data_IF_129288286602
#
_entry.id   IF_129288286602
#
_cell.length_a   1.000
_cell.length_b   1.000
_cell.length_c   1.000
_cell.angle_alpha   90.00
_cell.angle_beta   90.00
_cell.angle_gamma   90.00
#
_symmetry.space_group_name_H-M   'P 1'
#
loop_
_entity.id
_entity.type
_entity.pdbx_description
1 polymer ?
#
# COMPACT_ATOMS: atom_id res chain seq x y z
N UNK A 1 -44.58 15.88 -7.31
CA UNK A 1 -44.73 17.08 -7.05
C UNK A 1 -45.06 17.26 -5.41
N UNK A 2 -45.80 17.11 -4.87
CA UNK A 2 -45.53 17.13 -3.48
C UNK A 2 -43.48 16.24 -2.80
N UNK A 3 -43.77 15.59 -3.59
CA UNK A 3 -42.47 15.15 -2.72
C UNK A 3 -41.03 15.80 -3.11
N UNK A 4 -41.04 16.50 -4.27
CA UNK A 4 -40.25 16.93 -5.03
C UNK A 4 -39.62 18.22 -4.45
N UNK A 5 -41.32 19.22 -3.75
CA UNK A 5 -41.37 20.17 -2.79
C UNK A 5 -40.64 19.98 -1.31
N UNK A 6 -40.93 19.10 -0.90
CA UNK A 6 -40.67 18.82 0.10
C UNK A 6 -39.12 18.24 0.28
N UNK A 7 -38.66 17.86 -0.57
CA UNK A 7 -37.47 17.30 -0.93
C UNK A 7 -36.55 18.80 -1.07
N UNK A 8 -36.66 19.57 -1.97
CA UNK A 8 -36.40 20.58 -1.88
C UNK A 8 -36.11 21.87 -0.69
N UNK A 9 -37.37 21.74 0.13
CA UNK A 9 -37.19 22.58 1.16
C UNK A 9 -36.35 21.73 1.85
N UNK A 10 -36.20 20.31 2.43
CA UNK A 10 -35.40 19.65 3.37
C UNK A 10 -33.68 19.66 2.91
N UNK A 11 -33.51 19.86 1.90
CA UNK A 11 -32.22 20.67 1.17
C UNK A 11 -32.06 21.33 1.85
N UNK A 12 -32.63 22.29 1.39
CA UNK A 12 -31.95 24.07 1.63
C UNK A 12 -32.26 24.35 3.02
N UNK A 13 -32.78 23.49 4.19
CA UNK A 13 -32.68 24.04 5.59
C UNK A 13 -31.48 22.76 5.91
N UNK A 14 -30.49 21.97 5.32
CA UNK A 14 -29.87 21.07 5.70
C UNK A 14 -30.05 19.90 6.18
N UNK A 15 -31.24 19.36 6.30
CA UNK A 15 -31.88 18.61 6.95
C UNK A 15 -31.69 17.06 6.15
N UNK A 16 -30.67 16.70 5.92
CA UNK A 16 -29.98 15.62 4.63
C UNK A 16 -30.55 14.48 5.69
N UNK A 17 -30.64 13.88 6.96
CA UNK A 17 -30.71 12.60 7.37
C UNK A 17 -33.13 12.62 6.88
N UNK A 18 -33.37 13.55 7.21
CA UNK A 18 -35.24 13.77 6.96
C UNK A 18 -34.99 13.36 5.11
N UNK A 19 -34.39 14.28 4.47
CA UNK A 19 -34.04 14.05 3.05
C UNK A 19 -34.11 13.00 2.45
N UNK A 20 -33.21 11.84 3.06
CA UNK A 20 -33.02 10.59 3.05
C UNK A 20 -34.26 9.77 3.50
N UNK A 21 -35.37 10.06 4.64
CA UNK A 21 -35.97 9.36 5.07
C UNK A 21 -37.46 9.44 3.97
N UNK A 22 -37.32 10.66 3.21
CA UNK A 22 -38.52 11.11 2.26
C UNK A 22 -38.30 10.58 1.33
N UNK A 23 -36.87 10.18 0.50
CA UNK A 23 -37.08 9.20 -0.22
C UNK A 23 -37.07 7.98 -0.59
N UNK A 24 -36.76 7.29 0.77
CA UNK A 24 -36.96 6.45 1.06
C UNK A 24 -38.39 5.82 0.96
N UNK A 25 -39.33 6.66 1.43
CA UNK A 25 -40.79 7.09 0.90
C UNK A 25 -41.52 7.11 -0.26
N UNK A 26 -40.38 8.05 -1.29
CA UNK A 26 -41.14 8.28 -2.49
C UNK A 26 -40.93 7.00 -3.41
N UNK A 27 -39.42 6.40 -2.88
CA UNK A 27 -39.38 5.03 -3.53
C UNK A 27 -40.66 4.09 -2.99
N UNK A 28 -40.61 4.04 -1.95
CA UNK A 28 -41.94 2.92 -1.79
C UNK A 28 -43.08 3.40 -2.73
N UNK A 29 -43.76 4.45 -2.22
CA UNK A 29 -44.73 5.42 -3.22
C UNK A 29 -45.12 4.89 -4.64
N UNK A 30 -43.41 5.01 -5.16
CA UNK A 30 -43.40 4.81 -6.88
C UNK A 30 -43.19 3.16 -7.24
N UNK A 31 -43.28 2.48 -6.27
CA UNK A 31 -43.19 1.47 -6.59
C UNK A 31 -44.68 0.26 -5.75
N UNK A 32 -45.68 1.22 -5.64
CA UNK A 32 -47.00 0.39 -4.70
C UNK A 32 -46.69 -0.42 -3.74
N UNK A 33 -45.75 0.20 -2.79
CA UNK A 33 -45.53 -0.16 -1.32
C UNK A 33 -46.22 0.44 -0.36
N UNK A 34 -46.77 -0.21 0.87
CA UNK A 34 -47.03 0.74 1.75
C UNK A 34 -45.84 1.53 2.28
N UNK A 35 -45.83 2.69 2.31
CA UNK A 35 -45.34 4.06 3.03
C UNK A 35 -44.93 3.77 4.36
N UNK A 36 -45.51 3.34 5.29
CA UNK A 36 -45.41 3.17 6.63
C UNK A 36 -44.25 2.30 7.28
N UNK A 37 -43.30 1.37 6.13
CA UNK A 37 -42.34 1.00 6.88
C UNK A 37 -42.65 -0.13 7.25
N UNK A 38 -43.77 -0.88 7.50
CA UNK A 38 -43.97 -2.07 7.98
C UNK A 38 -43.31 -3.33 7.41
N UNK A 39 -42.93 -3.39 6.29
CA UNK A 39 -42.14 -5.07 5.70
C UNK A 39 -40.39 -4.27 5.49
N UNK A 40 -40.07 -5.18 6.10
CA UNK A 40 -38.53 -5.20 5.63
C UNK A 40 -38.30 -5.87 4.29
N UNK A 41 -37.20 -4.98 3.89
CA UNK A 41 -36.48 -4.98 2.37
C UNK A 41 -36.58 -5.98 1.57
N UNK A 42 -36.09 -7.48 3.07
CA UNK A 42 -36.31 -9.05 2.75
C UNK A 42 -37.38 -9.42 2.35
N UNK A 43 -38.91 -8.68 3.25
CA UNK A 43 -40.10 -9.53 2.87
C UNK A 43 -40.77 -9.10 1.38
N UNK A 44 -39.76 -7.99 0.32
CA UNK A 44 -40.71 -7.92 -0.64
C UNK A 44 -39.66 -8.74 -1.59
N UNK A 45 -41.25 -8.75 -2.83
CA UNK A 45 -40.99 -10.03 -3.67
C UNK A 45 -39.86 -9.47 -5.05
N UNK A 46 -39.62 -10.41 -5.77
CA UNK A 46 -38.88 -10.18 -7.13
C UNK A 46 -39.96 -9.46 -7.97
N UNK A 47 -39.74 -8.59 -9.04
CA UNK A 47 -38.51 -8.00 -9.08
C UNK A 47 -38.79 -6.76 -8.03
N UNK A 48 -39.70 -6.66 -7.18
CA UNK A 48 -39.68 -5.03 -6.90
C UNK A 48 -38.88 -4.93 -5.86
N UNK A 49 -38.13 -5.72 -4.88
CA UNK A 49 -37.04 -5.30 -4.03
C UNK A 49 -35.77 -5.13 -4.87
N UNK A 50 -35.38 -5.65 -5.65
CA UNK A 50 -34.05 -4.73 -6.87
C UNK A 50 -34.67 -3.73 -7.18
N UNK A 51 -35.23 -3.38 -7.31
CA UNK A 51 -35.82 -1.73 -7.86
C UNK A 51 -35.72 -1.30 -6.82
N UNK A 52 -36.67 -1.29 -5.29
CA UNK A 52 -36.59 -0.65 -4.25
C UNK A 52 -34.79 -0.51 -3.63
N UNK A 53 -33.93 -1.52 -3.79
CA UNK A 53 -32.63 -1.66 -3.27
C UNK A 53 -32.11 -0.60 -4.03
N UNK A 54 -32.22 -0.35 -5.69
CA UNK A 54 -31.34 0.66 -6.54
C UNK A 54 -31.92 1.64 -6.28
N UNK A 55 -33.05 2.21 -5.62
CA UNK A 55 -33.90 3.60 -5.13
C UNK A 55 -33.21 3.89 -4.45
N UNK A 56 -32.87 2.79 -2.78
CA UNK A 56 -32.13 3.14 -1.63
C UNK A 56 -31.24 3.54 -1.91
N UNK A 57 -30.14 2.56 -2.61
CA UNK A 57 -29.05 3.54 -3.23
C UNK A 57 -28.83 4.73 -3.81
N UNK A 58 -29.66 5.20 -4.48
CA UNK A 58 -29.49 6.44 -5.33
C UNK A 58 -30.06 7.38 -3.96
N UNK A 59 -30.93 7.31 -3.27
CA UNK A 59 -31.05 8.18 -1.58
C UNK A 59 -29.91 8.39 -1.05
N UNK A 60 -29.03 7.18 -0.76
CA UNK A 60 -27.27 7.26 0.04
C UNK A 60 -26.78 8.21 -1.06
N UNK A 61 -26.72 7.96 -1.91
CA UNK A 61 -25.55 8.81 -2.91
C UNK A 61 -25.90 10.49 -2.91
N UNK A 62 -27.58 10.43 -3.10
CA UNK A 62 -28.06 12.31 -2.99
C UNK A 62 -26.94 12.67 -1.98
N UNK A 63 -27.98 11.80 -1.11
CA UNK A 63 -27.22 12.95 0.49
C UNK A 63 -26.38 12.89 0.85
N UNK A 64 -25.25 11.62 0.57
CA UNK A 64 -23.65 11.82 0.82
C UNK A 64 -23.12 12.71 0.08
N UNK A 65 -23.93 12.80 -1.31
CA UNK A 65 -23.10 14.26 -2.05
C UNK A 65 -22.99 15.30 -1.42
N UNK A 66 -24.67 15.49 -0.73
CA UNK A 66 -25.00 17.01 -0.36
C UNK A 66 -23.86 17.10 0.91
N UNK A 67 -23.58 15.78 1.64
CA UNK A 67 -23.28 16.51 2.85
C UNK A 67 -21.65 16.61 3.02
N UNK A 68 -20.97 15.53 1.16
CA UNK A 68 -19.47 16.23 1.18
C UNK A 68 -19.62 17.80 0.82
N UNK A 69 -20.06 18.19 0.22
CA UNK A 69 -20.30 19.80 -0.48
C UNK A 69 -20.42 20.83 0.73
N UNK A 70 -21.14 20.35 2.14
CA UNK A 70 -21.44 20.66 2.89
C UNK A 70 -20.27 20.30 4.15
N UNK A 71 -19.24 19.84 3.86
CA UNK A 71 -17.56 19.02 4.23
C UNK A 71 -18.09 18.53 5.42
N UNK A 72 -19.37 17.76 5.62
CA UNK A 72 -19.56 16.74 6.66
C UNK A 72 -18.83 15.63 6.32
N UNK A 73 -17.87 15.05 6.18
CA UNK A 73 -17.33 14.16 5.81
C UNK A 73 -17.36 13.06 6.08
N UNK A 74 -18.13 12.43 7.61
CA UNK A 74 -17.51 11.39 8.20
C UNK A 74 -19.45 10.98 8.09
N UNK A 75 -20.55 11.68 8.24
CA UNK A 75 -21.58 11.37 7.94
C UNK A 75 -22.13 11.39 6.66
N UNK A 76 -21.10 11.82 5.43
CA UNK A 76 -21.33 11.42 3.74
C UNK A 76 -20.89 10.01 3.73
N UNK A 77 -19.84 9.68 4.37
CA UNK A 77 -19.39 8.68 4.63
C UNK A 77 -20.29 7.04 5.05
N UNK A 78 -21.29 7.85 6.45
CA UNK A 78 -22.08 6.55 6.72
C UNK A 78 -23.56 6.18 5.26
N UNK A 79 -23.55 7.47 4.45
CA UNK A 79 -24.47 7.04 3.51
C UNK A 79 -23.65 6.65 2.25
N UNK A 80 -22.39 6.81 1.50
CA UNK A 80 -21.75 6.67 0.31
C UNK A 80 -21.39 5.35 0.66
N UNK A 81 -20.86 4.57 1.97
CA UNK A 81 -20.28 3.12 2.38
C UNK A 81 -21.21 2.04 1.82
N UNK A 82 -22.46 1.91 2.38
CA UNK A 82 -23.40 0.61 1.29
C UNK A 82 -23.66 1.12 0.10
N UNK A 83 -23.28 1.96 -0.70
CA UNK A 83 -23.15 2.56 -1.90
C UNK A 83 -21.52 2.19 -2.73
N UNK A 84 -20.87 1.76 -1.97
CA UNK A 84 -19.45 1.19 -2.29
C UNK A 84 -18.77 2.18 -2.57
N UNK A 85 -19.36 3.40 -2.57
CA UNK A 85 -18.47 4.54 -4.02
C UNK A 85 -17.53 5.20 -3.29
N UNK A 86 -16.28 4.99 -3.10
CA UNK A 86 -15.52 5.51 -2.79
C UNK A 86 -14.86 6.04 -3.31
N UNK A 87 -15.31 6.16 -4.98
CA UNK A 87 -14.46 7.37 -6.05
C UNK A 87 -14.65 8.34 -5.64
N UNK A 88 -16.04 8.54 -5.36
CA UNK A 88 -16.67 10.00 -5.00
C UNK A 88 -16.02 10.93 -3.87
N UNK A 89 -15.97 9.68 -2.51
CA UNK A 89 -15.45 10.18 -1.52
C UNK A 89 -14.12 10.45 -2.18
N UNK A 90 -12.89 9.76 -2.63
CA UNK A 90 -12.18 10.31 -2.64
C UNK A 90 -11.74 11.28 -3.36
N UNK A 91 -12.85 12.13 -4.24
CA UNK A 91 -12.46 12.75 -5.28
C UNK A 91 -12.79 14.33 -4.41
N UNK A 92 -13.41 14.16 -3.16
CA UNK A 92 -13.59 15.23 -2.91
C UNK A 92 -12.74 15.50 -1.25
N UNK A 93 -12.18 14.46 -0.88
CA UNK A 93 -10.93 13.88 0.15
C UNK A 93 -9.95 15.33 -0.57
N UNK A 94 -9.70 14.86 -2.03
CA UNK A 94 -8.41 15.47 -2.74
C UNK A 94 -8.84 17.07 -2.68
N UNK A 95 -9.62 17.56 -2.96
CA UNK A 95 -9.50 18.99 -2.54
C UNK A 95 -10.12 19.85 -1.30
N UNK A 96 -10.23 18.27 -0.42
CA UNK A 96 -10.19 19.33 0.66
C UNK A 96 -8.85 19.27 1.39
N UNK A 97 -8.40 20.61 1.31
CA UNK A 97 -7.44 21.07 2.25
C UNK A 97 -7.51 21.18 3.64
N UNK A 98 -7.17 19.60 4.44
CA UNK A 98 -7.36 20.08 6.02
C UNK A 98 -6.72 21.62 6.58
N UNK A 99 -7.30 22.46 7.31
CA UNK A 99 -6.00 22.99 8.07
C UNK A 99 -5.44 21.65 9.09
N UNK A 100 -4.11 22.00 9.13
CA UNK A 100 -3.45 21.26 9.02
C UNK A 100 -3.03 21.59 11.46
N UNK A 101 -3.67 22.82 11.48
CA UNK A 101 -3.92 23.29 12.75
C UNK A 101 -5.35 22.80 13.58
N UNK A 102 -6.28 22.20 12.99
CA UNK A 102 -7.45 21.77 13.54
C UNK A 102 -7.58 19.96 13.48
N UNK A 103 -7.05 19.27 14.63
CA UNK A 103 -6.75 18.27 15.02
C UNK A 103 -8.50 17.64 14.67
N UNK A 104 -9.01 17.71 15.43
CA UNK A 104 -10.48 17.42 15.12
C UNK A 104 -10.96 17.10 13.81
N UNK A 105 -11.35 18.11 12.81
CA UNK A 105 -10.66 17.92 11.39
C UNK A 105 -9.41 16.59 10.74
N UNK A 106 -8.48 17.13 11.38
CA UNK A 106 -7.43 15.71 11.14
C UNK A 106 -7.64 14.75 10.90
N UNK A 107 -8.08 14.22 12.08
CA UNK A 107 -8.78 13.07 12.87
C UNK A 107 -9.63 12.57 11.87
N UNK A 108 -10.74 13.19 11.79
CA UNK A 108 -11.98 12.34 11.06
C UNK A 108 -11.44 12.09 8.97
N UNK A 109 -10.54 12.66 8.59
CA UNK A 109 -10.07 12.96 7.71
C UNK A 109 -9.28 11.49 7.64
N UNK A 110 -8.09 11.51 8.34
CA UNK A 110 -7.56 10.05 8.33
C UNK A 110 -8.49 8.70 8.69
N UNK A 111 -9.24 9.01 9.19
CA UNK A 111 -10.54 8.25 9.67
C UNK A 111 -11.04 7.55 8.32
N UNK A 112 -11.67 8.23 7.97
CA UNK A 112 -12.24 7.89 6.26
C UNK A 112 -11.04 7.62 5.29
N UNK A 113 -9.98 8.44 5.10
CA UNK A 113 -9.16 8.06 4.23
C UNK A 113 -8.20 6.54 4.12
N UNK A 114 -7.84 6.40 5.58
CA UNK A 114 -6.90 5.50 5.35
C UNK A 114 -7.52 3.93 6.17
N UNK A 115 -8.27 4.46 7.36
CA UNK A 115 -8.62 3.19 8.23
C UNK A 115 -10.03 2.61 7.27
N UNK A 116 -10.69 3.08 6.85
CA UNK A 116 -11.99 3.08 5.64
C UNK A 116 -11.74 2.40 4.80
N UNK A 117 -9.91 2.93 4.38
CA UNK A 117 -9.39 2.14 3.37
C UNK A 117 -10.22 3.13 1.88
N UNK A 118 -10.31 4.49 2.01
CA UNK A 118 -10.78 4.98 0.68
C UNK A 118 -9.88 5.61 -0.13
N UNK A 119 -8.62 6.73 0.80
CA UNK A 119 -7.75 7.27 -0.12
C UNK A 119 -6.43 7.02 0.90
N UNK A 120 -6.11 5.70 1.19
CA UNK A 120 -5.03 5.09 1.76
C UNK A 120 -3.87 5.76 1.70
N UNK A 121 -3.13 5.99 0.72
CA UNK A 121 -2.27 7.43 0.64
C UNK A 121 -1.87 8.51 0.84
N UNK A 122 -3.40 9.00 0.96
CA UNK A 122 -3.24 10.38 0.95
C UNK A 122 -3.34 10.20 2.84
N UNK A 123 -4.37 9.51 3.28
CA UNK A 123 -4.77 9.08 5.06
C UNK A 123 -2.87 8.87 4.83
N UNK A 124 -2.61 7.74 4.87
CA UNK A 124 -1.16 7.87 5.46
C UNK A 124 -0.26 9.08 5.22
N UNK A 125 -0.21 9.95 4.55
CA UNK A 125 0.18 10.97 4.19
C UNK A 125 0.12 12.40 5.21
N UNK A 126 -1.50 12.21 5.92
CA UNK A 126 -2.15 13.07 6.44
C UNK A 126 -1.35 12.63 8.37
N UNK A 127 -1.76 11.25 8.33
CA UNK A 127 -1.13 10.23 9.41
C UNK A 127 0.43 11.14 10.14
N UNK A 128 1.27 10.46 8.91
CA UNK A 128 2.49 10.63 9.00
C UNK A 128 2.90 11.84 9.05
N UNK A 129 2.19 12.90 8.34
CA UNK A 129 2.32 14.42 8.64
C UNK A 129 2.39 14.51 10.18
N UNK A 130 1.38 14.08 10.86
CA UNK A 130 0.30 14.88 12.12
C UNK A 130 1.05 13.91 13.34
N UNK A 131 1.37 12.66 13.62
CA UNK A 131 1.91 11.25 14.47
C UNK A 131 3.65 11.23 14.39
N UNK A 132 3.90 11.54 13.29
CA UNK A 132 5.56 11.38 12.75
C UNK A 132 5.60 9.99 13.32
N UNK A 133 6.94 9.86 12.63
CA UNK A 133 7.88 8.42 11.68
C UNK A 133 7.48 7.49 12.38
N UNK A 134 7.81 7.43 13.88
CA UNK A 134 7.46 5.87 14.71
C UNK A 134 6.19 5.66 14.38
N UNK A 135 4.79 6.58 14.82
CA UNK A 135 3.68 5.84 14.99
C UNK A 135 3.04 5.35 13.05
N UNK A 136 3.53 6.82 12.70
CA UNK A 136 3.47 6.03 11.00
C UNK A 136 3.87 4.32 10.33
N UNK A 137 5.29 3.80 11.23
CA UNK A 137 5.38 2.91 10.77
C UNK A 137 4.73 2.06 11.24
N UNK A 138 4.31 2.31 12.71
CA UNK A 138 3.62 1.37 13.46
C UNK A 138 2.45 1.24 13.08
N UNK A 139 1.86 2.06 12.38
CA UNK A 139 0.17 2.08 12.30
C UNK A 139 0.59 1.44 10.29
N UNK A 140 1.25 1.47 9.41
CA UNK A 140 1.49 1.09 8.39
C UNK A 140 1.75 -1.01 8.67
N UNK A 141 2.26 -1.14 9.34
CA UNK A 141 2.69 -2.64 10.24
C UNK A 141 1.19 -3.26 10.42
N UNK A 142 0.61 -2.42 10.98
CA UNK A 142 -0.61 -3.11 11.50
C UNK A 142 -1.80 -2.94 10.59
N UNK A 143 -2.03 -2.13 9.52
CA UNK A 143 -2.30 -1.99 8.41
C UNK A 143 -2.43 -2.91 7.02
N UNK A 144 -0.87 -3.89 7.16
CA UNK A 144 -0.52 -4.30 6.07
C UNK A 144 -1.32 -5.56 5.62
N UNK A 145 -2.06 -6.24 6.24
CA UNK A 145 -2.32 -7.08 5.73
C UNK A 145 -4.28 -6.62 5.46
N UNK A 146 -4.67 -5.74 5.56
CA UNK A 146 -5.90 -5.37 5.10
C UNK A 146 -5.92 -4.11 4.18
N UNK A 147 -4.79 -3.71 3.75
CA UNK A 147 -4.61 -3.34 2.55
C UNK A 147 -4.60 -3.81 1.20
N UNK A 148 -5.13 -3.16 -0.15
CA UNK A 148 -4.94 -3.51 -1.14
C UNK A 148 -3.26 -3.63 -1.44
N UNK A 149 -2.38 -4.69 -2.58
CA UNK A 149 -1.18 -4.71 -2.77
C UNK A 149 -0.60 -3.18 -3.14
N UNK A 150 -1.97 -2.64 -3.91
CA UNK A 150 -1.79 -1.01 -4.69
C UNK A 150 -1.30 0.07 -3.62
N UNK A 151 -2.40 0.03 -2.33
CA UNK A 151 -2.37 0.76 -1.18
C UNK A 151 -1.28 0.70 -0.42
N UNK A 152 -0.99 -0.42 -0.34
CA UNK A 152 0.28 -1.19 0.52
C UNK A 152 1.57 -0.60 -0.41
N UNK A 153 1.80 -0.53 -1.58
CA UNK A 153 2.91 0.10 -2.09
C UNK A 153 2.88 2.04 -2.39
N UNK A 154 1.35 2.63 -2.57
CA UNK A 154 1.26 4.17 -2.05
C UNK A 154 2.00 4.39 -1.21
N UNK A 155 0.92 3.94 -0.15
CA UNK A 155 1.69 4.48 1.56
C UNK A 155 3.25 4.26 1.78
N UNK A 156 3.87 3.13 1.09
CA UNK A 156 5.34 2.49 1.14
C UNK A 156 5.95 3.60 0.71
N UNK A 157 5.51 4.54 -0.78
CA UNK A 157 6.64 5.51 -1.38
C UNK A 157 6.30 6.70 -0.59
N UNK A 158 5.12 6.75 0.26
CA UNK A 158 5.05 7.85 1.39
C UNK A 158 6.17 7.73 2.22
N UNK A 159 6.60 6.53 2.99
CA UNK A 159 7.10 6.54 4.28
C UNK A 159 8.55 6.74 3.73
N UNK A 160 8.95 6.14 2.40
CA UNK A 160 10.14 6.36 1.96
C UNK A 160 10.69 7.91 1.65
N UNK A 161 9.80 8.49 1.29
CA UNK A 161 10.01 9.73 0.98
C UNK A 161 10.40 10.74 2.11
N UNK A 162 9.10 10.63 2.95
CA UNK A 162 9.08 11.21 4.50
C UNK A 162 10.69 10.57 5.37
N UNK A 163 10.78 9.43 5.38
CA UNK A 163 12.43 9.50 5.94
C UNK A 163 13.34 9.66 5.29
N UNK A 164 13.68 9.86 3.85
CA UNK A 164 15.13 10.40 3.24
C UNK A 164 14.79 12.07 3.41
N UNK A 165 13.19 12.25 3.35
CA UNK A 165 13.25 14.03 3.44
C UNK A 165 13.81 14.30 4.65
N UNK A 166 13.60 13.58 6.05
CA UNK A 166 13.83 13.72 7.51
C UNK A 166 15.94 13.81 7.32
N UNK A 167 15.73 12.24 6.97
CA UNK A 167 17.48 12.37 7.11
C UNK A 167 17.94 13.05 6.26
N UNK A 168 17.88 13.78 5.41
CA UNK A 168 18.31 14.87 4.46
C UNK A 168 18.22 16.23 5.48
N UNK A 169 17.25 16.21 5.77
CA UNK A 169 17.12 17.54 6.63
C UNK A 169 17.75 17.61 7.68
N UNK A 170 17.64 16.46 8.32
CA UNK A 170 18.89 16.34 9.71
C UNK A 170 20.49 16.32 9.52
N UNK A 171 21.27 15.83 8.00
CA UNK A 171 22.15 16.10 7.71
C UNK A 171 22.27 17.53 7.32
N UNK A 172 22.13 17.94 6.65
CA UNK A 172 21.38 19.41 5.86
C UNK A 172 21.83 20.39 7.44
N UNK A 173 20.73 20.24 8.31
CA UNK A 173 20.78 20.86 9.49
C UNK A 173 22.16 21.00 10.18
N UNK A 174 22.69 19.78 10.37
CA UNK A 174 24.20 19.53 10.74
C UNK A 174 25.17 20.24 10.05
N UNK A 175 25.66 20.14 8.90
CA UNK A 175 26.17 20.86 8.02
C UNK A 175 26.20 22.31 8.03
N UNK A 176 25.01 23.11 7.90
CA UNK A 176 24.81 24.17 8.60
C UNK A 176 25.75 24.78 9.72
N UNK A 177 24.86 23.66 10.66
CA UNK A 177 26.22 24.30 12.53
C UNK A 177 27.54 23.97 12.13
N UNK A 178 28.19 23.16 10.78
CA UNK A 178 29.24 22.87 10.74
C UNK A 178 29.70 24.26 9.96
N UNK A 179 29.37 24.67 8.60
CA UNK A 179 30.07 25.21 8.37
C UNK A 179 29.18 26.65 8.00
N UNK A 180 28.31 26.77 8.41
CA UNK A 180 27.73 28.58 8.57
C UNK A 180 26.25 28.26 7.41
N UNK A 181 26.31 27.35 6.43
CA UNK A 181 25.46 27.51 5.42
C UNK A 181 25.78 25.53 4.90
N UNK A 182 24.09 25.81 4.30
CA UNK A 182 23.97 24.10 3.49
C UNK A 182 23.35 23.60 2.48
N UNK A 183 23.64 23.77 1.24
CA UNK A 183 23.03 23.97 -0.17
C UNK A 183 21.61 22.76 0.24
N UNK A 184 20.77 23.62 -0.63
CA UNK A 184 19.22 22.85 -0.71
C UNK A 184 19.00 22.02 -1.64
N UNK A 185 20.03 22.05 -2.55
CA UNK A 185 19.91 20.74 -4.00
C UNK A 185 20.56 19.60 -3.38
N UNK A 186 21.65 19.25 -2.56
CA UNK A 186 22.27 18.76 -2.62
C UNK A 186 21.47 16.99 -2.13
N UNK A 187 21.40 16.00 -2.87
CA UNK A 187 21.00 14.81 -2.00
C UNK A 187 21.90 14.37 -1.17
N UNK A 188 21.18 13.22 -0.43
CA UNK A 188 21.52 12.66 1.04
C UNK A 188 22.97 11.83 0.32
N UNK A 189 23.14 11.50 -0.99
CA UNK A 189 24.79 10.88 -1.30
C UNK A 189 25.45 12.11 -1.59
N UNK A 190 24.82 13.16 -1.97
CA UNK A 190 26.08 14.19 -2.42
C UNK A 190 26.49 14.61 -1.16
N UNK A 191 25.86 14.97 -0.20
CA UNK A 191 26.14 15.64 1.27
C UNK A 191 27.07 14.25 2.20
N UNK A 192 26.78 13.29 1.97
CA UNK A 192 27.87 12.26 2.33
C UNK A 192 29.23 12.55 1.59
N UNK A 193 29.39 12.08 0.60
CA UNK A 193 30.54 12.04 -0.13
C UNK A 193 31.03 13.59 0.13
N UNK A 194 30.61 14.78 -0.21
CA UNK A 194 31.49 15.73 0.00
C UNK A 194 31.28 16.32 1.20
N UNK A 195 30.71 16.21 2.49
CA UNK A 195 31.65 16.51 3.43
C UNK A 195 31.36 14.96 4.28
N UNK A 196 32.34 14.17 4.26
CA UNK A 196 32.38 12.86 4.87
C UNK A 196 32.23 12.94 6.35
N UNK A 197 32.81 14.20 6.79
CA UNK A 197 32.63 14.77 8.78
C UNK A 197 31.34 14.50 9.35
N UNK A 198 30.22 14.71 8.61
CA UNK A 198 28.94 14.17 8.85
C UNK A 198 28.81 12.86 9.43
N UNK A 199 28.88 11.92 8.86
CA UNK A 199 29.16 10.72 9.34
C UNK A 199 30.37 10.19 10.16
N UNK A 200 31.06 10.44 10.76
CA UNK A 200 32.40 10.58 11.86
C UNK A 200 31.68 10.39 12.91
N UNK A 201 32.59 9.82 13.96
CA UNK A 201 32.56 9.53 14.74
C UNK A 201 31.02 9.17 16.19
N UNK A 202 30.67 8.54 14.80
CA UNK A 202 29.00 7.67 15.56
C UNK A 202 28.00 8.61 15.68
N UNK A 203 27.90 9.62 14.86
CA UNK A 203 27.27 10.50 14.58
C UNK A 203 26.18 9.82 13.73
N UNK A 204 24.62 10.13 14.58
CA UNK A 204 23.82 9.62 13.84
C UNK A 204 22.67 10.60 13.95
N UNK A 205 21.72 10.75 12.75
CA UNK A 205 20.62 12.19 12.10
C UNK A 205 19.58 11.82 11.88
N UNK A 206 19.36 10.01 12.14
CA UNK A 206 18.04 9.77 12.61
C UNK A 206 17.92 8.19 13.15
N UNK A 207 16.95 8.10 13.82
CA UNK A 207 16.20 6.71 14.51
C UNK A 207 16.85 5.36 13.59
N UNK A 208 17.81 4.49 13.88
CA UNK A 208 17.99 3.76 13.01
C UNK A 208 17.24 2.31 12.91
N UNK A 209 15.95 2.41 13.86
CA UNK A 209 14.84 1.69 13.82
C UNK A 209 14.22 2.59 12.77
N UNK A 210 13.98 3.29 12.36
CA UNK A 210 13.00 3.90 11.15
C UNK A 210 13.65 3.80 9.89
N UNK A 211 15.16 4.10 10.10
CA UNK A 211 16.22 3.85 8.51
C UNK A 211 15.47 2.37 7.87
N UNK A 212 15.86 1.33 9.03
CA UNK A 212 15.31 -0.12 8.26
C UNK A 212 14.39 -0.21 8.03
N UNK A 213 12.94 0.15 8.63
CA UNK A 213 11.65 0.30 8.74
C UNK A 213 11.21 0.44 7.00
N UNK A 214 12.02 1.70 6.93
CA UNK A 214 11.92 2.68 5.23
C UNK A 214 12.48 1.69 4.50
N UNK A 215 13.16 0.61 4.55
CA UNK A 215 14.14 0.13 3.64
C UNK A 215 13.47 -1.08 3.59
N UNK A 216 13.02 -1.81 4.44
CA UNK A 216 12.01 -2.65 4.06
C UNK A 216 10.74 -2.36 3.35
N UNK A 217 9.76 -1.50 3.65
CA UNK A 217 9.04 -0.94 3.01
C UNK A 217 9.59 -0.32 1.52
N UNK A 218 10.82 -0.20 1.18
CA UNK A 218 11.33 0.83 -0.13
C UNK A 218 11.37 -0.48 -0.75
N UNK A 219 11.51 -2.07 -0.25
CA UNK A 219 11.35 -2.60 -1.24
C UNK A 219 10.08 -3.05 -2.25
N UNK A 220 9.04 -2.46 -1.72
CA UNK A 220 7.89 -2.93 -2.16
C UNK A 220 7.14 -1.57 -3.58
N UNK A 221 8.26 -0.50 -3.53
CA UNK A 221 8.03 0.90 -4.28
C UNK A 221 8.34 0.87 -5.62
N UNK A 222 8.25 0.51 -6.78
CA UNK A 222 8.24 0.34 -8.45
C UNK A 222 8.71 1.26 -9.01
N UNK A 223 9.16 2.71 -8.07
CA UNK A 223 9.75 4.25 -9.05
C UNK A 223 10.83 3.98 -8.73
N UNK A 224 11.95 4.41 -9.82
CA UNK A 224 13.35 4.05 -10.30
C UNK A 224 14.19 5.24 -9.03
N UNK A 225 13.12 6.16 -8.54
CA UNK A 225 13.45 7.52 -8.14
C UNK A 225 13.63 7.33 -6.74
N UNK A 226 12.46 6.26 -6.38
CA UNK A 226 12.84 6.20 -4.87
C UNK A 226 13.68 4.90 -4.73
N UNK A 227 13.90 3.97 -5.74
CA UNK A 227 15.13 3.08 -5.74
C UNK A 227 16.38 3.77 -5.41
N UNK A 228 16.56 4.53 -5.80
CA UNK A 228 18.27 5.82 -5.34
C UNK A 228 17.82 6.44 -4.32
N UNK A 229 16.37 7.01 -3.69
CA UNK A 229 16.72 7.47 -2.55
C UNK A 229 17.03 6.23 -1.46
N UNK A 230 16.55 4.80 -1.69
CA UNK A 230 16.62 3.82 -0.73
C UNK A 230 17.87 3.64 -0.56
N UNK A 231 18.40 3.40 -1.57
CA UNK A 231 20.03 2.99 -2.08
C UNK A 231 21.21 4.04 -1.33
N UNK A 232 20.83 5.69 -1.38
CA UNK A 232 21.29 6.57 -0.55
C UNK A 232 21.17 6.53 0.76
N UNK A 233 19.75 6.26 1.31
CA UNK A 233 19.56 5.77 2.35
C UNK A 233 20.81 4.45 3.21
N UNK A 234 21.10 3.38 1.97
CA UNK A 234 21.52 2.48 2.48
C UNK A 234 23.19 2.65 2.76
N UNK A 235 23.62 3.81 2.04
CA UNK A 235 25.19 4.50 2.43
C UNK A 235 25.37 5.11 3.45
N UNK A 236 24.29 5.42 3.82
CA UNK A 236 23.93 6.28 5.30
C UNK A 236 23.72 5.24 6.13
N UNK A 237 23.32 4.12 5.85
CA UNK A 237 23.14 2.92 7.11
C UNK A 237 24.35 2.26 6.90
N UNK A 238 25.35 2.37 6.11
CA UNK A 238 26.59 1.88 6.25
C UNK A 238 27.53 2.22 7.01
N UNK A 239 27.77 3.59 7.55
CA UNK A 239 28.13 4.66 7.93
C UNK A 239 27.89 4.61 9.31
N UNK A 240 26.49 4.22 9.93
CA UNK A 240 26.65 3.45 11.35
C UNK A 240 27.19 3.12 11.98
N UNK A 241 28.03 3.43 13.43
CA UNK A 241 28.57 1.93 14.08
C UNK A 241 27.78 0.82 14.04
N UNK A 242 28.23 0.12 13.90
CA UNK A 242 27.95 -1.59 13.97
C UNK A 242 26.72 -1.91 14.76
N UNK A 243 26.69 -1.41 16.16
CA UNK A 243 26.09 -1.48 17.26
C UNK A 243 24.44 -0.88 16.81
N UNK A 244 24.46 -0.13 16.11
CA UNK A 244 23.47 0.45 15.40
C UNK A 244 23.21 0.40 13.92
N UNK A 245 23.47 -1.18 13.19
CA UNK A 245 23.39 -1.54 12.29
C UNK A 245 22.45 -2.91 12.58
N UNK A 246 21.01 -2.17 12.60
CA UNK A 246 20.26 -3.78 13.09
C UNK A 246 19.74 -4.55 12.10
N UNK A 247 19.92 -5.76 12.27
CA UNK A 247 19.66 -6.98 11.48
C UNK A 247 18.18 -6.87 10.86
N UNK A 248 17.78 -7.29 9.73
CA UNK A 248 16.22 -7.48 9.18
C UNK A 248 16.09 -8.96 9.31
N UNK A 249 14.88 -9.12 8.79
CA UNK A 249 14.56 -10.61 8.20
C UNK A 249 15.29 -11.13 7.11
N UNK A 250 15.58 -12.68 7.19
CA UNK A 250 15.70 -13.24 5.87
C UNK A 250 14.99 -12.80 4.77
N UNK A 251 15.89 -12.26 3.53
CA UNK A 251 17.46 -12.81 3.11
C UNK A 251 17.80 -11.65 3.47
N UNK A 252 17.90 -10.52 4.09
CA UNK A 252 18.12 -9.19 4.88
C UNK A 252 18.46 -8.71 6.02
N UNK A 253 18.79 -10.44 6.69
CA UNK A 253 19.24 -10.39 7.50
C UNK A 253 20.67 -9.07 7.76
N UNK A 254 21.32 -8.91 7.28
CA UNK A 254 22.45 -7.95 6.76
C UNK A 254 21.85 -6.47 5.81
N UNK A 255 21.59 -6.10 6.72
CA UNK A 255 20.20 -4.99 5.86
C UNK A 255 21.19 -4.88 5.08
N UNK A 256 22.39 -3.74 5.17
CA UNK A 256 22.56 -2.67 4.42
C UNK A 256 23.51 -3.67 3.44
N UNK A 257 24.01 -4.73 3.32
CA UNK A 257 24.40 -5.42 2.31
C UNK A 257 23.55 -6.14 1.51
N UNK A 258 22.78 -6.60 2.04
CA UNK A 258 21.51 -6.57 1.18
C UNK A 258 20.48 -6.36 0.34
N UNK A 259 20.66 -4.50 1.01
CA UNK A 259 19.68 -3.92 0.27
C UNK A 259 20.16 -3.42 -0.61
N UNK A 260 21.81 -2.59 -0.37
CA UNK A 260 22.81 -1.95 -1.06
C UNK A 260 22.75 -3.06 -2.58
N UNK A 261 23.04 -4.17 -2.27
CA UNK A 261 22.53 -5.35 -3.80
C UNK A 261 21.38 -5.73 -4.26
N UNK A 262 20.23 -5.28 -3.52
CA UNK A 262 19.09 -5.32 -4.38
C UNK A 262 18.64 -4.11 -5.29
N UNK A 263 18.43 -3.05 -4.56
CA UNK A 263 18.08 -1.65 -4.93
C UNK A 263 19.78 -1.63 -6.07
N UNK A 264 21.00 -1.24 -6.03
CA UNK A 264 21.75 -1.51 -6.97
C UNK A 264 21.48 -2.23 -8.31
N UNK A 265 20.76 -3.10 -7.81
CA UNK A 265 20.46 -4.66 -8.78
C UNK A 265 19.07 -3.85 -9.51
N UNK A 266 18.54 -2.81 -9.08
CA UNK A 266 16.84 -2.46 -10.01
C UNK A 266 17.55 -1.18 -10.67
N UNK A 267 18.80 -0.45 -10.18
CA UNK A 267 19.24 0.81 -10.77
C UNK A 267 20.08 -0.06 -12.03
N UNK A 268 20.40 -1.42 -12.33
CA UNK A 268 21.19 -1.85 -13.00
C UNK A 268 22.58 -2.00 -13.17
N UNK A 269 23.14 -1.95 -11.85
CA UNK A 269 24.08 -2.19 -11.60
C UNK A 269 24.69 -3.31 -10.29
N UNK A 270 25.67 -3.78 -10.64
CA UNK A 270 25.88 -5.06 -10.19
C UNK A 270 24.79 -6.82 -10.34
N UNK A 271 23.99 -6.27 -11.17
CA UNK A 271 23.06 -7.50 -11.42
C UNK A 271 23.27 -8.27 -11.17
N UNK A 272 24.13 -9.42 -11.90
CA UNK A 272 24.82 -10.99 -11.72
C UNK A 272 24.79 -10.84 -10.32
N UNK A 273 25.75 -10.42 -9.85
CA UNK A 273 26.39 -10.56 -8.42
C UNK A 273 24.93 -10.51 -7.61
N UNK A 274 24.20 -9.48 -7.66
CA UNK A 274 22.54 -9.43 -6.60
C UNK A 274 22.22 -10.67 -6.91
N UNK A 275 22.02 -11.61 -8.33
CA UNK A 275 21.03 -12.38 -8.28
C UNK A 275 22.02 -13.39 -7.55
N UNK A 276 23.22 -14.00 -8.06
CA UNK A 276 23.84 -14.87 -6.99
C UNK A 276 23.71 -14.90 -5.83
N UNK A 277 23.85 -13.43 -4.87
CA UNK A 277 23.69 -13.39 -3.81
C UNK A 277 22.34 -14.00 -2.97
N UNK A 278 21.40 -13.24 -3.82
CA UNK A 278 19.74 -13.86 -3.64
C UNK A 278 19.92 -14.88 -3.38
N UNK A 279 19.92 -16.02 -4.79
CA UNK A 279 19.95 -17.32 -5.54
C UNK A 279 20.81 -18.20 -4.02
N UNK A 280 22.10 -17.65 -3.99
CA UNK A 280 22.81 -18.70 -2.95
C UNK A 280 21.66 -18.77 -1.41
N UNK A 281 21.12 -17.11 -1.14
CA UNK A 281 20.48 -17.51 0.18
C UNK A 281 19.82 -18.24 -0.24
N UNK A 282 18.41 -17.97 -0.63
CA UNK A 282 17.83 -19.05 -0.71
C UNK A 282 17.60 -20.38 -0.66
N UNK A 283 18.69 -20.87 -1.44
CA UNK A 283 19.21 -22.31 -1.04
C UNK A 283 19.43 -22.68 0.35
N UNK A 284 20.26 -21.70 0.39
CA UNK A 284 20.95 -22.20 2.08
C UNK A 284 19.76 -22.14 3.33
N UNK A 285 19.01 -21.26 3.01
CA UNK A 285 17.83 -21.30 4.17
C UNK A 285 16.98 -22.74 3.82
N UNK A 286 16.21 -23.16 2.78
CA UNK A 286 15.73 -24.56 2.74
C UNK A 286 16.57 -25.55 2.99
N UNK A 287 18.02 -25.71 3.31
CA UNK A 287 18.78 -26.86 3.30
C UNK A 287 18.73 -26.83 4.82
N UNK A 288 18.46 -26.23 5.56
CA UNK A 288 19.30 -26.05 7.14
C UNK A 288 17.70 -25.72 8.16
N UNK A 289 16.68 -26.36 8.05
CA UNK A 289 14.97 -25.23 8.92
C UNK A 289 14.85 -26.94 9.49
N UNK A 290 14.98 -26.94 10.83
CA UNK A 290 14.53 -28.12 11.23
C UNK A 290 14.11 -27.21 13.05
N UNK A 291 12.67 -25.88 12.63
CA UNK A 291 12.49 -25.43 13.49
C UNK A 291 11.29 -24.82 13.30
N UNK A 292 10.09 -24.54 14.42
CA UNK A 292 9.03 -24.00 13.89
C UNK A 292 8.74 -22.65 13.11
N UNK A 293 9.32 -21.86 13.12
CA UNK A 293 9.64 -20.89 11.76
C UNK A 293 10.40 -20.90 10.40
N UNK A 294 10.96 -21.93 10.39
CA UNK A 294 12.26 -22.24 9.43
C UNK A 294 10.96 -21.84 7.80
N UNK A 295 9.87 -22.85 7.99
CA UNK A 295 8.94 -22.71 6.47
C UNK A 295 9.18 -20.68 6.43
N UNK A 296 8.63 -20.21 7.42
CA UNK A 296 8.41 -18.72 6.96
C UNK A 296 9.59 -18.01 6.14
N UNK A 297 10.96 -18.00 7.02
CA UNK A 297 12.00 -17.25 6.31
C UNK A 297 12.48 -17.79 5.07
N UNK A 298 12.32 -18.85 4.45
CA UNK A 298 12.31 -20.06 3.27
C UNK A 298 11.38 -19.49 2.31
N UNK A 299 10.02 -18.66 2.19
CA UNK A 299 9.15 -18.06 1.89
C UNK A 299 9.02 -17.14 1.50
N UNK A 300 9.72 -16.09 2.32
CA UNK A 300 9.99 -14.70 2.53
C UNK A 300 11.27 -14.29 1.48
N UNK A 301 12.74 -15.54 1.52
CA UNK A 301 13.41 -15.35 0.83
C UNK A 301 12.96 -15.55 -0.68
N UNK A 302 12.34 -16.77 -0.68
CA UNK A 302 12.09 -17.38 -1.78
C UNK A 302 10.75 -16.09 -3.00
N UNK A 303 10.34 -15.45 -2.31
CA UNK A 303 9.14 -14.23 -2.39
C UNK A 303 10.57 -12.82 -2.78
N UNK A 304 11.87 -12.51 -2.23
CA UNK A 304 12.40 -11.67 -2.38
C UNK A 304 12.72 -11.87 -4.08
N UNK A 305 13.42 -13.26 -3.98
CA UNK A 305 14.24 -13.40 -5.27
C UNK A 305 13.59 -13.74 -6.51
N UNK A 306 12.24 -13.97 -6.36
CA UNK A 306 11.21 -14.09 -7.31
C UNK A 306 10.91 -12.72 -8.01
N UNK A 307 10.52 -11.59 -6.65
CA UNK A 307 10.33 -10.46 -7.18
C UNK A 307 11.33 -9.45 -7.69
N UNK A 308 12.92 -9.97 -7.40
CA UNK A 308 14.18 -9.32 -7.88
C UNK A 308 13.75 -9.56 -9.06
N UNK A 309 14.23 -11.24 -9.15
CA UNK A 309 14.19 -11.11 -10.91
C UNK A 309 13.25 -10.46 -12.08
N UNK A 310 11.86 -11.02 -11.50
CA UNK A 310 10.70 -10.28 -12.45
C UNK A 310 10.55 -9.07 -12.47
N UNK A 311 11.28 -7.88 -11.23
CA UNK A 311 11.81 -6.55 -11.33
C UNK A 311 12.69 -6.51 -12.58
N UNK A 312 13.42 -7.51 -12.64
CA UNK A 312 14.79 -7.07 -13.62
C UNK A 312 14.70 -7.42 -14.85
N UNK A 313 13.04 -7.82 -15.16
CA UNK A 313 12.69 -8.34 -16.55
C UNK A 313 13.06 -9.53 -16.96
N UNK A 314 12.99 -10.21 -15.84
CA UNK A 314 13.41 -11.98 -15.72
C UNK A 314 12.33 -12.85 -15.87
N UNK A 315 10.88 -12.59 -16.26
CA UNK A 315 9.87 -13.23 -15.55
C UNK A 315 10.30 -14.86 -16.16
N UNK A 316 10.51 -15.32 -16.85
CA UNK A 316 10.70 -16.85 -17.33
C UNK A 316 11.98 -17.30 -16.30
N UNK A 317 13.13 -16.97 -15.80
CA UNK A 317 13.66 -17.34 -14.54
C UNK A 317 13.17 -16.90 -12.79
N UNK A 318 12.23 -16.23 -12.78
CA UNK A 318 11.18 -16.01 -12.08
C UNK A 318 10.45 -16.69 -11.92
N UNK A 319 9.82 -17.74 -12.71
CA UNK A 319 8.66 -18.35 -12.99
C UNK A 319 9.66 -19.89 -12.42
N UNK A 320 10.51 -20.05 -12.99
CA UNK A 320 11.15 -21.62 -12.42
C UNK A 320 11.88 -21.11 -11.19
N UNK A 321 11.92 -20.06 -10.96
CA UNK A 321 12.40 -20.13 -9.24
C UNK A 321 11.53 -20.12 -8.54
N UNK A 322 10.12 -19.67 -8.57
CA UNK A 322 8.84 -19.37 -7.86
C UNK A 322 8.49 -21.40 -8.02
N UNK A 323 8.63 -22.11 -8.61
CA UNK A 323 8.55 -23.30 -9.15
C UNK A 323 8.99 -23.94 -8.64
N UNK A 324 10.38 -23.99 -8.33
CA UNK A 324 11.51 -24.85 -7.33
C UNK A 324 11.44 -24.72 -6.16
N UNK A 325 11.29 -23.19 -5.78
CA UNK A 325 11.75 -22.98 -4.02
C UNK A 325 10.35 -22.54 -3.53
N UNK A 326 9.14 -22.89 -3.99
CA UNK A 326 8.19 -22.78 -3.09
C UNK A 326 7.21 -24.05 -3.40
N UNK A 327 6.94 -24.80 -2.01
CA UNK A 327 6.17 -25.90 -1.92
C UNK A 327 5.25 -25.81 -2.49
N UNK A 328 3.97 -26.97 -2.95
CA UNK A 328 3.58 -27.29 -3.72
C UNK A 328 1.98 -26.95 -3.26
N UNK A 329 2.06 -26.81 -1.96
CA UNK A 329 0.86 -26.54 -1.18
C UNK A 329 1.31 -25.39 -0.54
N UNK A 330 1.88 -24.58 -1.16
CA UNK A 330 2.20 -23.08 -0.82
C UNK A 330 2.12 -21.87 -1.59
N UNK A 331 1.60 -20.72 -1.71
CA UNK A 331 1.77 -19.69 -2.34
C UNK A 331 2.65 -18.84 -1.79
N UNK A 332 3.12 -17.96 -2.78
CA UNK A 332 4.34 -16.71 -2.08
C UNK A 332 3.17 -15.45 -1.82
N UNK A 333 3.59 -14.65 -1.26
CA UNK A 333 2.06 -13.65 -0.78
C UNK A 333 1.63 -12.67 -1.97
N UNK A 334 1.14 -11.99 -1.67
CA UNK A 334 0.23 -11.19 -2.63
C UNK A 334 0.95 -10.36 -3.26
N UNK A 335 1.86 -9.68 -2.47
CA UNK A 335 3.00 -8.52 -3.34
C UNK A 335 4.07 -9.13 -4.55
N UNK A 336 4.26 -10.45 -4.39
CA UNK A 336 4.96 -11.13 -5.19
C UNK A 336 4.23 -11.60 -6.87
N UNK A 337 4.71 -11.35 -7.82
CA UNK A 337 3.55 -12.13 -9.13
C UNK A 337 3.22 -13.42 -9.36
N UNK A 338 2.14 -13.91 -9.13
CA UNK A 338 1.22 -15.26 -9.12
C UNK A 338 2.32 -16.19 -9.82
N UNK A 339 2.53 -16.73 -10.10
CA UNK A 339 2.59 -17.76 -11.55
C UNK A 339 1.99 -17.99 -12.80
N UNK A 340 0.74 -17.55 -12.80
CA UNK A 340 0.37 -17.23 -13.65
C UNK A 340 0.43 -15.53 -14.58
N UNK A 341 0.98 -14.87 -13.73
CA UNK A 341 1.39 -13.29 -13.95
C UNK A 341 3.19 -13.28 -14.37
N UNK A 342 3.96 -14.29 -14.19
CA UNK A 342 4.95 -14.81 -14.37
C UNK A 342 5.05 -15.74 -15.94
N UNK A 343 3.96 -16.50 -16.40
CA UNK A 343 3.78 -16.83 -17.02
C UNK A 343 3.14 -15.65 -18.42
N UNK A 344 2.15 -14.69 -18.12
CA UNK A 344 2.19 -14.38 -19.00
C UNK A 344 3.16 -12.94 -19.71
N UNK A 345 3.73 -12.81 -18.38
CA UNK A 345 5.02 -11.79 -18.59
C UNK A 345 6.20 -12.74 -19.35
N UNK A 346 6.76 -14.27 -18.96
CA UNK A 346 7.36 -14.55 -20.23
C UNK A 346 7.09 -15.56 -21.41
N UNK A 347 5.84 -15.64 -21.41
CA UNK A 347 5.30 -16.59 -22.49
C UNK A 347 5.95 -18.17 -22.23
N UNK A 348 5.82 -18.23 -21.12
CA UNK A 348 6.48 -19.99 -21.03
C UNK A 348 5.45 -20.71 -20.07
N UNK A 349 4.30 -20.79 -20.86
CA UNK A 349 3.52 -21.39 -20.76
C UNK A 349 3.43 -22.96 -20.55
N UNK A 350 4.68 -23.49 -20.67
CA UNK A 350 4.76 -25.35 -20.26
C UNK A 350 5.72 -25.26 -19.31
N UNK A 351 6.40 -24.27 -18.73
CA UNK A 351 7.13 -24.07 -17.41
C UNK A 351 5.65 -24.20 -16.50
N UNK A 352 4.71 -23.02 -16.85
CA UNK A 352 3.90 -22.53 -16.23
C UNK A 352 2.78 -23.99 -16.16
N UNK A 353 2.68 -24.89 -16.95
CA UNK A 353 1.94 -25.70 -17.12
C UNK A 353 2.79 -26.97 -15.85
N UNK A 354 3.94 -27.33 -16.73
CA UNK A 354 4.71 -28.52 -15.30
C UNK A 354 4.55 -28.41 -14.19
N UNK A 355 4.36 -26.98 -13.59
CA UNK A 355 4.77 -26.51 -12.59
C UNK A 355 3.11 -26.76 -11.70
N UNK A 356 1.92 -26.44 -12.67
CA UNK A 356 0.38 -26.57 -12.12
C UNK A 356 0.19 -28.30 -11.80
N UNK A 357 0.95 -28.97 -12.96
CA UNK A 357 0.57 -30.33 -12.67
C UNK A 357 1.25 -30.92 -11.67
N UNK A 358 2.28 -30.49 -11.15
CA UNK A 358 2.96 -30.78 -10.39
C UNK A 358 2.53 -30.64 -8.58
N UNK A 359 1.72 -29.32 -8.82
CA UNK A 359 0.98 -28.94 -7.82
C UNK A 359 -0.42 -29.51 -8.08
N UNK A 360 -1.04 -30.56 -8.64
CA UNK A 360 -2.31 -31.01 -9.50
C UNK A 360 -3.40 -30.02 -9.27
N UNK A 361 -2.95 -28.64 -9.62
CA UNK A 361 -3.79 -27.32 -9.63
C UNK A 361 -4.84 -27.51 -10.65
N UNK A 362 -5.70 -28.29 -11.01
CA UNK A 362 -6.48 -28.05 -12.41
C UNK A 362 -7.25 -26.97 -12.40
N UNK A 363 -7.33 -26.02 -11.74
CA UNK A 363 -7.51 -24.41 -12.01
C UNK A 363 -7.12 -23.53 -12.46
N UNK A 364 -5.67 -24.06 -11.88
CA UNK A 364 -4.35 -23.08 -12.48
C UNK A 364 -4.46 -23.23 -14.18
N UNK A 365 -4.24 -24.15 -14.01
CA UNK A 365 -4.01 -25.26 -15.46
C UNK A 365 -5.21 -24.68 -16.61
N UNK A 366 -6.54 -24.68 -16.25
CA UNK A 366 -7.51 -24.38 -17.34
C UNK A 366 -7.64 -22.19 -17.38
N UNK A 367 -6.63 -21.90 -15.95
CA UNK A 367 -6.81 -20.25 -16.35
C UNK A 367 -5.56 -19.88 -16.74
N UNK A 368 -4.44 -20.90 -16.85
CA UNK A 368 -3.60 -20.85 -18.24
C UNK A 368 -3.73 -21.07 -19.28
N UNK A 369 -4.63 -22.21 -19.87
CA UNK A 369 -5.07 -22.48 -21.33
C UNK A 369 -5.86 -21.33 -21.73
N UNK A 370 -6.95 -20.79 -20.58
CA UNK A 370 -7.64 -19.76 -21.28
C UNK A 370 -6.88 -18.59 -21.25
N UNK A 371 -6.01 -17.92 -20.19
CA UNK A 371 -4.98 -16.78 -20.45
C UNK A 371 -3.99 -17.30 -22.16
N UNK A 372 -3.78 -17.84 -22.36
CA UNK A 372 -2.98 -18.23 -23.49
C UNK A 372 -3.53 -17.95 -25.11
N UNK A 373 -4.69 -18.12 -24.69
CA UNK A 373 -6.18 -17.70 -26.06
C UNK A 373 -6.84 -16.70 -26.41
N UNK A 374 -6.69 -15.40 -24.92
CA UNK A 374 -6.50 -14.25 -25.14
C UNK A 374 -5.47 -13.71 -25.37
#
# INVERSE_FOLDING_TARGET
AAFQQAAQTLAAAGEWHRLFDLRLLQARYELGLDVGRRDAIDDVEEPVRTRLEAAYLHACREVGELLLDAGRYREAWMYLRPAGDKQLVRERLSRAAPDLGDDDALDELIEIALFEAVDPERGYAWLLQRQGTCNGITTLDSLQSQLSPGDLRACAAILVRHVYGELRGNLRGHLARLKGEAPATLSLGELMRDFPELTEQGSYHLDPSHLVSALRYARLVQEPRLWSMADEMVEYGRRLPDDLQYPDVAPFEKTYVANSLYFGALLGRNVEEAIDFFASRTRRIGAGGEGPDSGRDDLEAAAAYVDLLSRLGRPGAALQAYAELTPVDRELGPLTPSLLDLARASGDWDAYADACRRRNDLVALIAGAVSRQG
#
